data_IF_596743419244
#
_entry.id   IF_596743419244
#
_cell.length_a   1.000
_cell.length_b   1.000
_cell.length_c   1.000
_cell.angle_alpha   90.00
_cell.angle_beta   90.00
_cell.angle_gamma   90.00
#
_symmetry.space_group_name_H-M   'P 1'
#
loop_
_entity.id
_entity.type
_entity.pdbx_description
1 polymer ?
#
# COMPACT_ATOMS: atom_id res chain seq x y z
N UNK A 1 6.77 -90.93 96.97
CA UNK A 1 5.31 -90.52 96.83
C UNK A 1 4.78 -88.56 96.54
N UNK A 2 4.45 -88.77 95.57
CA UNK A 2 3.28 -89.41 94.91
C UNK A 2 2.82 -88.94 93.75
N UNK A 3 2.58 -89.68 92.76
CA UNK A 3 2.39 -89.89 91.36
C UNK A 3 1.23 -89.32 90.71
N UNK A 4 1.14 -89.07 89.49
CA UNK A 4 0.13 -88.61 88.72
C UNK A 4 0.32 -87.16 87.65
N UNK A 5 -0.12 -86.50 87.09
CA UNK A 5 -1.14 -87.11 85.62
C UNK A 5 -0.77 -86.55 84.55
N UNK A 6 -0.03 -86.79 83.42
CA UNK A 6 -0.68 -86.17 82.00
C UNK A 6 -2.25 -85.91 82.11
N UNK A 7 -1.83 -84.73 81.25
CA UNK A 7 -3.56 -83.82 80.82
C UNK A 7 -2.71 -83.30 79.37
N UNK A 8 -3.27 -83.74 77.96
CA UNK A 8 -2.96 -82.99 77.27
C UNK A 8 -4.33 -81.90 76.91
N UNK A 9 -3.59 -80.94 76.27
CA UNK A 9 -4.60 -79.92 75.56
C UNK A 9 -4.26 -79.44 74.52
N UNK A 10 -5.24 -79.48 73.48
CA UNK A 10 -4.95 -79.62 72.13
C UNK A 10 -4.29 -78.24 71.41
N UNK A 11 -3.42 -78.00 70.61
CA UNK A 11 -2.41 -76.87 70.49
C UNK A 11 -3.80 -76.12 69.29
N UNK A 12 -4.33 -75.23 69.49
CA UNK A 12 -4.66 -74.47 68.49
C UNK A 12 -3.87 -73.71 68.46
N UNK A 13 -3.15 -74.00 66.92
CA UNK A 13 -2.74 -73.18 66.14
C UNK A 13 -4.12 -72.16 65.46
N UNK A 14 -4.09 -70.85 66.35
CA UNK A 14 -4.30 -69.71 65.59
C UNK A 14 -3.93 -69.54 64.07
N UNK A 15 -4.51 -69.78 63.50
CA UNK A 15 -4.09 -69.38 61.75
C UNK A 15 -4.15 -68.00 61.59
N UNK A 16 -3.18 -67.23 61.95
CA UNK A 16 -3.13 -65.76 61.21
C UNK A 16 -3.35 -65.70 59.83
N UNK A 17 -4.36 -66.50 59.13
CA UNK A 17 -5.24 -66.22 57.86
C UNK A 17 -5.25 -64.54 57.63
N UNK A 18 -5.31 -64.14 56.94
CA UNK A 18 -5.30 -62.47 56.18
C UNK A 18 -5.83 -61.32 57.21
N UNK A 19 -4.54 -60.58 57.46
CA UNK A 19 -4.61 -59.44 57.83
C UNK A 19 -3.66 -58.53 57.22
N UNK A 20 -2.55 -59.16 56.31
CA UNK A 20 -2.03 -58.28 55.63
C UNK A 20 -2.51 -58.33 54.15
N UNK A 21 -3.40 -59.07 53.43
CA UNK A 21 -3.87 -58.71 52.29
C UNK A 21 -4.37 -57.55 52.09
N UNK A 22 -5.57 -56.92 53.01
CA UNK A 22 -6.73 -56.34 52.97
C UNK A 22 -5.95 -55.65 53.26
N UNK A 23 -4.90 -54.54 53.96
CA UNK A 23 -3.97 -53.51 53.43
C UNK A 23 -3.12 -53.39 52.17
N UNK A 24 -2.84 -54.18 51.57
CA UNK A 24 -2.36 -54.61 50.25
C UNK A 24 -3.24 -53.93 49.38
N UNK A 25 -4.48 -54.87 49.51
CA UNK A 25 -5.16 -54.11 48.10
C UNK A 25 -6.13 -52.98 48.81
N UNK A 26 -6.12 -52.37 49.72
CA UNK A 26 -6.54 -50.76 50.09
C UNK A 26 -5.38 -50.52 49.71
N UNK A 27 -4.22 -50.30 49.85
CA UNK A 27 -3.14 -49.42 49.41
C UNK A 27 -3.09 -49.48 47.74
N UNK A 28 -3.57 -50.44 47.52
CA UNK A 28 -3.52 -50.74 45.76
C UNK A 28 -4.51 -49.90 45.13
N UNK A 29 -5.98 -49.82 45.89
CA UNK A 29 -6.90 -49.33 45.21
C UNK A 29 -6.81 -47.89 45.66
N UNK A 30 -6.44 -47.10 46.71
CA UNK A 30 -5.60 -46.18 46.69
C UNK A 30 -4.30 -45.37 45.61
N UNK A 31 -4.14 -46.05 45.69
CA UNK A 31 -2.85 -45.69 44.56
C UNK A 31 -3.18 -45.69 42.84
N UNK A 32 -4.27 -46.85 42.58
CA UNK A 32 -5.02 -47.09 41.34
C UNK A 32 -6.14 -45.69 41.05
N UNK A 33 -6.64 -45.61 42.17
CA UNK A 33 -7.81 -44.46 41.98
C UNK A 33 -6.68 -42.70 42.60
N UNK A 34 -5.89 -42.52 43.01
CA UNK A 34 -4.95 -41.55 42.56
C UNK A 34 -4.41 -41.21 41.34
N UNK A 35 -4.07 -42.35 40.83
CA UNK A 35 -3.19 -42.36 39.30
C UNK A 35 -4.95 -42.04 38.44
N UNK A 36 -5.92 -42.61 38.99
CA UNK A 36 -7.11 -41.84 37.50
C UNK A 36 -7.34 -40.49 37.82
N UNK A 37 -7.24 -40.13 39.17
CA UNK A 37 -7.62 -38.96 39.61
C UNK A 37 -6.36 -37.86 38.96
N UNK A 38 -5.03 -38.16 39.31
CA UNK A 38 -3.99 -37.34 38.39
C UNK A 38 -4.33 -37.31 36.72
N UNK A 39 -4.42 -38.57 36.17
CA UNK A 39 -4.65 -38.91 34.71
C UNK A 39 -5.60 -37.95 34.13
N UNK A 40 -6.37 -37.79 34.86
CA UNK A 40 -8.26 -36.95 34.66
C UNK A 40 -7.67 -35.92 34.87
N UNK A 41 -7.16 -35.03 35.87
CA UNK A 41 -6.69 -33.93 36.19
C UNK A 41 -5.70 -33.28 35.12
N UNK A 42 -4.86 -33.81 34.38
CA UNK A 42 -4.04 -33.91 33.40
C UNK A 42 -4.70 -33.28 32.13
N UNK A 43 -5.82 -34.66 31.90
CA UNK A 43 -6.31 -34.50 30.74
C UNK A 43 -7.35 -33.20 30.42
N UNK A 44 -8.08 -32.82 31.81
CA UNK A 44 -9.17 -31.61 31.48
C UNK A 44 -8.17 -30.53 31.86
N UNK A 45 -7.00 -30.02 32.40
CA UNK A 45 -6.32 -29.28 32.39
C UNK A 45 -5.60 -28.70 30.88
N UNK A 46 -5.31 -29.37 30.15
CA UNK A 46 -4.95 -30.02 28.35
C UNK A 46 -6.11 -29.72 27.93
N UNK A 47 -7.48 -29.75 28.01
CA UNK A 47 -8.62 -29.87 27.31
C UNK A 47 -8.91 -28.31 27.70
N UNK A 48 -8.77 -27.67 29.11
CA UNK A 48 -9.39 -26.64 29.60
C UNK A 48 -8.37 -25.38 28.54
N UNK A 49 -7.07 -25.76 28.36
CA UNK A 49 -6.24 -24.49 28.07
C UNK A 49 -6.44 -24.94 26.23
N UNK A 50 -6.41 -25.53 25.61
CA UNK A 50 -6.98 -25.89 23.98
C UNK A 50 -8.27 -25.13 23.97
N UNK A 51 -9.32 -25.42 24.77
CA UNK A 51 -10.78 -24.60 24.76
C UNK A 51 -10.54 -23.00 24.63
N UNK A 52 -9.83 -22.43 26.24
CA UNK A 52 -9.55 -21.15 26.09
C UNK A 52 -8.41 -20.52 25.15
N UNK A 53 -7.67 -21.15 24.28
CA UNK A 53 -6.95 -21.06 23.32
C UNK A 53 -7.56 -20.64 21.88
N UNK A 54 -8.62 -22.01 21.83
CA UNK A 54 -9.86 -22.02 20.62
C UNK A 54 -10.59 -20.77 20.80
N UNK A 55 -11.21 -20.33 22.11
CA UNK A 55 -11.89 -19.50 21.96
C UNK A 55 -11.16 -18.20 21.73
N UNK A 56 -9.64 -18.11 22.21
CA UNK A 56 -8.70 -16.76 22.46
C UNK A 56 -8.66 -16.70 20.93
N UNK A 57 -8.17 -17.30 19.86
CA UNK A 57 -7.96 -17.52 18.60
C UNK A 57 -9.26 -16.50 17.79
N UNK A 58 -10.66 -17.18 18.00
CA UNK A 58 -11.52 -16.50 17.43
C UNK A 58 -11.51 -14.96 17.91
N UNK A 59 -11.41 -14.98 18.98
CA UNK A 59 -11.74 -13.67 19.59
C UNK A 59 -10.64 -12.54 18.83
N UNK A 60 -9.63 -12.54 18.91
CA UNK A 60 -8.13 -12.49 18.09
C UNK A 60 -8.50 -11.90 16.94
N UNK A 61 -8.99 -13.14 16.25
CA UNK A 61 -9.35 -12.81 14.78
C UNK A 61 -10.31 -11.83 14.28
N UNK A 62 -11.55 -11.48 15.48
CA UNK A 62 -12.62 -10.36 15.38
C UNK A 62 -12.40 -9.61 15.70
N UNK A 63 -11.11 -9.07 16.33
CA UNK A 63 -10.51 -7.96 16.96
C UNK A 63 -9.56 -7.15 16.01
N UNK A 64 -9.34 -8.42 15.33
CA UNK A 64 -8.05 -7.97 13.86
C UNK A 64 -9.08 -7.37 12.89
N UNK A 65 -10.08 -8.26 12.57
CA UNK A 65 -11.19 -7.59 11.72
C UNK A 65 -11.92 -6.42 12.23
N UNK A 66 -11.73 -6.46 13.21
CA UNK A 66 -12.68 -4.93 14.35
C UNK A 66 -11.22 -3.72 13.36
N UNK A 67 -10.22 -3.72 13.40
CA UNK A 67 -9.00 -3.05 13.09
C UNK A 67 -9.48 -2.61 11.69
N UNK A 68 -9.62 -3.69 10.57
CA UNK A 68 -9.80 -3.71 9.52
C UNK A 68 -11.09 -2.27 8.81
N UNK A 69 -12.11 -2.92 9.50
CA UNK A 69 -13.35 -2.41 9.81
C UNK A 69 -13.41 -0.87 10.05
N UNK A 70 -12.67 -0.38 10.99
CA UNK A 70 -12.53 0.60 11.94
C UNK A 70 -11.52 1.34 10.61
N UNK A 71 -10.46 1.19 10.08
CA UNK A 71 -9.44 1.94 8.50
C UNK A 71 -10.74 1.84 7.64
N UNK A 72 -11.80 0.89 7.31
CA UNK A 72 -12.59 1.13 5.98
C UNK A 72 -13.56 2.06 6.20
N UNK A 73 -13.96 2.34 7.28
CA UNK A 73 -14.83 2.98 7.96
C UNK A 73 -14.57 4.63 7.76
N UNK A 74 -13.09 4.63 8.30
CA UNK A 74 -12.32 6.12 8.26
C UNK A 74 -12.36 6.28 6.57
N UNK A 75 -11.49 5.12 5.87
CA UNK A 75 -11.70 5.89 4.46
C UNK A 75 -12.71 5.83 3.30
N UNK A 76 -14.21 5.54 3.64
CA UNK A 76 -15.48 5.82 3.46
C UNK A 76 -15.50 7.40 3.77
N UNK A 77 -15.61 7.45 5.01
CA UNK A 77 -15.49 9.16 5.38
C UNK A 77 -15.01 10.21 4.58
N UNK A 78 -13.69 10.14 4.64
CA UNK A 78 -12.95 10.46 3.68
C UNK A 78 -13.36 10.58 2.20
N UNK A 79 -13.49 9.02 1.72
CA UNK A 79 -14.40 9.50 0.21
C UNK A 79 -15.74 10.00 -0.24
N UNK A 80 -16.17 10.27 1.09
CA UNK A 80 -17.57 10.65 1.23
C UNK A 80 -17.74 12.30 1.38
N UNK A 81 -16.92 12.41 1.75
CA UNK A 81 -16.45 13.93 2.34
C UNK A 81 -15.14 14.28 2.35
N UNK A 82 -14.42 14.60 1.39
CA UNK A 82 -13.16 15.26 1.08
C UNK A 82 -12.67 16.31 1.62
N UNK A 83 -11.70 16.57 2.50
CA UNK A 83 -10.88 17.88 2.44
C UNK A 83 -9.83 17.69 1.50
N UNK A 84 -10.24 18.97 0.42
CA UNK A 84 -10.01 19.57 -0.83
C UNK A 84 -8.64 20.02 -0.40
N UNK A 85 -8.80 20.66 0.69
CA UNK A 85 -7.88 21.41 0.98
C UNK A 85 -6.52 20.76 2.24
N UNK A 86 -6.49 20.08 2.38
CA UNK A 86 -5.87 19.09 3.55
C UNK A 86 -5.89 17.50 2.95
N UNK A 87 -4.62 17.13 1.79
CA UNK A 87 -4.99 15.89 1.53
C UNK A 87 -3.96 14.80 3.02
N UNK A 88 -3.57 15.44 3.87
CA UNK A 88 -2.82 14.84 4.59
C UNK A 88 -3.97 14.74 6.39
N UNK A 89 -5.26 14.97 6.37
CA UNK A 89 -6.43 14.73 7.26
C UNK A 89 -6.70 13.18 7.06
N UNK A 90 -6.46 12.75 5.48
CA UNK A 90 -6.78 10.90 5.94
C UNK A 90 -5.89 10.16 6.71
N UNK A 91 -4.27 10.80 6.39
CA UNK A 91 -3.26 9.87 6.75
C UNK A 91 -3.08 10.33 8.76
N UNK A 92 -3.71 11.66 8.93
CA UNK A 92 -3.61 11.46 10.13
C UNK A 92 -4.51 10.96 10.99
N UNK A 93 -6.14 10.66 10.23
CA UNK A 93 -7.12 10.13 10.87
C UNK A 93 -6.82 8.50 10.85
N UNK A 94 -5.89 8.02 10.25
CA UNK A 94 -5.51 6.71 10.05
C UNK A 94 -4.54 6.32 11.34
N UNK A 95 -3.65 7.46 11.50
CA UNK A 95 -2.70 6.69 12.24
C UNK A 95 -3.71 7.41 13.62
N UNK A 96 -4.51 7.91 13.96
CA UNK A 96 -5.20 7.87 15.34
C UNK A 96 -6.25 6.40 14.69
N UNK A 97 -6.42 5.74 14.32
CA UNK A 97 -6.99 4.86 13.89
C UNK A 97 -6.49 3.34 14.24
N UNK A 98 -5.22 3.48 14.47
CA UNK A 98 -4.44 2.46 14.56
C UNK A 98 -4.46 1.71 15.42
N UNK A 99 -5.07 1.86 16.50
CA UNK A 99 -5.58 0.47 17.35
C UNK A 99 -6.33 1.03 18.10
N UNK A 100 -7.19 -0.13 18.57
CA UNK A 100 -8.44 -0.12 19.41
C UNK A 100 -9.03 -1.18 20.62
N UNK A 101 -9.94 -1.12 21.01
CA UNK A 101 -10.10 -2.18 22.33
C UNK A 101 -11.39 -2.74 22.53
N UNK A 102 -11.77 -3.87 22.23
CA UNK A 102 -13.00 -4.33 22.13
C UNK A 102 -13.29 -5.05 23.98
N UNK A 103 -14.38 -5.88 24.04
CA UNK A 103 -14.90 -6.47 25.04
C UNK A 103 -13.80 -7.66 25.22
N UNK A 104 -13.86 -8.05 23.44
CA UNK A 104 -13.78 -9.53 22.96
C UNK A 104 -11.72 -9.37 22.85
N UNK A 105 -11.23 -8.17 22.47
CA UNK A 105 -9.87 -8.23 22.46
C UNK A 105 -9.53 -7.05 21.83
N UNK A 106 -8.40 -6.22 21.33
CA UNK A 106 -7.85 -5.29 20.96
C UNK A 106 -7.35 -5.64 19.29
N UNK A 107 -7.33 -4.22 18.76
CA UNK A 107 -6.69 -4.05 17.86
C UNK A 107 -5.38 -3.74 17.65
N UNK A 108 -4.30 -3.52 16.68
CA UNK A 108 -2.79 -2.78 16.30
C UNK A 108 -2.95 -2.90 14.84
N UNK A 109 -2.26 -1.58 14.01
CA UNK A 109 -2.86 -1.57 12.84
C UNK A 109 -1.20 -0.65 12.62
N UNK A 110 0.17 -1.35 11.98
CA UNK A 110 1.32 -1.03 11.40
C UNK A 110 1.68 -1.00 10.26
N UNK A 111 2.53 -0.64 9.47
CA UNK A 111 3.82 -0.96 8.30
C UNK A 111 4.77 -0.46 8.41
N UNK A 112 5.32 -0.98 7.75
CA UNK A 112 6.87 -0.24 7.58
C UNK A 112 7.02 0.87 5.97
N UNK A 113 7.42 1.86 6.52
CA UNK A 113 8.38 2.90 5.75
C UNK A 113 9.62 2.87 5.51
N UNK A 114 10.31 3.15 4.73
CA UNK A 114 11.99 3.42 4.76
C UNK A 114 12.74 2.54 6.13
N UNK A 115 12.26 1.18 6.31
CA UNK A 115 12.48 0.39 6.86
C UNK A 115 12.41 0.66 8.23
N UNK A 116 11.25 1.53 8.75
CA UNK A 116 10.98 2.02 10.23
C UNK A 116 9.50 1.44 10.23
N UNK A 117 8.94 1.07 11.60
CA UNK A 117 7.47 0.99 11.55
C UNK A 117 6.98 2.22 12.35
N UNK A 118 5.69 2.54 11.14
CA UNK A 118 4.63 3.54 11.14
C UNK A 118 3.38 3.07 12.13
N UNK A 119 2.24 3.63 12.68
CA UNK A 119 1.18 3.73 12.71
C UNK A 119 0.21 3.37 11.70
N UNK A 120 -0.90 2.81 12.00
CA UNK A 120 -1.68 2.80 10.87
C UNK A 120 -1.07 1.83 9.72
N UNK A 121 -2.13 1.88 8.28
CA UNK A 121 -2.10 0.97 6.63
C UNK A 121 -0.93 2.08 6.46
N UNK A 122 -0.47 1.29 5.28
CA UNK A 122 -0.02 1.49 4.26
C UNK A 122 -0.35 2.13 3.00
N UNK A 123 0.12 3.43 2.67
CA UNK A 123 -0.91 3.81 1.66
C UNK A 123 0.49 2.88 -0.16
N UNK A 124 -0.45 2.52 -0.85
CA UNK A 124 0.45 1.71 -1.71
C UNK A 124 0.37 2.20 -2.73
N UNK A 125 0.10 3.68 -2.77
CA UNK A 125 0.29 4.74 -3.60
C UNK A 125 1.85 5.58 -3.12
N UNK A 126 1.95 5.37 -2.11
CA UNK A 126 3.78 5.41 -1.42
C UNK A 126 4.70 5.15 -2.77
N UNK A 127 4.26 4.00 -3.35
CA UNK A 127 5.40 2.82 -4.25
C UNK A 127 4.83 3.45 -5.38
N UNK A 128 5.64 3.28 -6.57
CA UNK A 128 5.46 3.10 -8.02
C UNK A 128 4.91 2.33 -8.57
N UNK A 129 3.99 2.15 -9.74
CA UNK A 129 2.89 0.96 -9.87
C UNK A 129 3.75 0.17 -10.67
N UNK A 130 4.11 -0.91 -10.76
CA UNK A 130 5.01 -1.91 -11.52
C UNK A 130 4.06 -2.01 -12.92
N UNK A 131 3.43 -1.32 -13.34
CA UNK A 131 1.71 -1.58 -14.42
C UNK A 131 2.43 0.00 -15.06
N UNK A 132 2.88 0.62 -14.63
CA UNK A 132 3.54 1.97 -15.16
C UNK A 132 4.66 2.29 -14.85
N UNK A 133 5.61 1.46 -14.53
CA UNK A 133 6.77 1.92 -14.07
C UNK A 133 7.76 2.05 -15.24
N UNK A 134 8.68 3.06 -15.92
CA UNK A 134 9.62 3.05 -16.97
C UNK A 134 10.99 1.86 -16.81
N UNK A 135 10.97 1.56 -18.49
CA UNK A 135 12.46 1.03 -18.50
C UNK A 135 13.83 1.33 -17.35
N UNK A 136 13.81 2.56 -17.50
CA UNK A 136 14.59 3.19 -17.11
C UNK A 136 14.64 3.25 -15.21
N UNK A 137 13.38 3.65 -14.71
CA UNK A 137 13.10 3.58 -13.64
C UNK A 137 13.60 2.00 -12.54
N UNK A 138 12.97 0.96 -13.96
CA UNK A 138 12.82 -0.52 -13.36
C UNK A 138 14.70 -0.69 -13.07
N UNK A 139 15.70 -0.24 -13.92
CA UNK A 139 16.90 -0.74 -14.68
C UNK A 139 17.77 0.35 -13.03
N UNK A 140 17.11 0.87 -12.25
CA UNK A 140 17.54 1.53 -11.12
C UNK A 140 17.68 1.14 -9.91
N UNK A 141 16.49 0.60 -9.74
CA UNK A 141 16.29 -0.50 -8.83
C UNK A 141 17.51 -1.36 -7.82
N UNK A 142 17.45 -1.13 -6.97
CA UNK A 142 18.70 -2.70 -6.23
C UNK A 142 18.81 -3.94 -6.96
N UNK A 143 19.87 -4.32 -7.24
CA UNK A 143 20.45 -5.35 -7.53
C UNK A 143 19.58 -5.86 -8.71
N UNK A 144 18.83 -4.80 -9.57
CA UNK A 144 18.01 -5.32 -10.47
C UNK A 144 18.91 -5.54 -12.03
N UNK A 145 18.70 -6.91 -12.36
CA UNK A 145 19.84 -6.79 -13.79
C UNK A 145 18.71 -6.24 -15.21
N UNK A 146 19.78 -5.95 -16.34
CA UNK A 146 19.15 -5.53 -17.34
C UNK A 146 18.36 -6.84 -17.84
N UNK A 147 18.49 -8.18 -17.73
CA UNK A 147 17.27 -8.99 -18.09
C UNK A 147 16.33 -9.33 -17.83
N UNK A 148 16.52 -9.09 -16.23
CA UNK A 148 15.26 -8.93 -15.23
C UNK A 148 14.54 -7.63 -15.88
N UNK A 149 15.06 -6.69 -15.88
CA UNK A 149 14.24 -5.27 -16.61
C UNK A 149 13.29 -6.03 -17.90
N UNK A 150 14.02 -6.36 -18.82
CA UNK A 150 13.16 -6.66 -20.00
C UNK A 150 12.12 -8.11 -19.56
N UNK A 151 12.66 -8.60 -18.89
CA UNK A 151 11.71 -10.04 -19.00
C UNK A 151 10.33 -9.49 -18.05
N UNK A 152 10.42 -8.15 -17.03
CA UNK A 152 9.44 -7.87 -16.44
C UNK A 152 8.68 -6.88 -17.45
N UNK A 153 9.34 -6.67 -18.50
CA UNK A 153 8.31 -5.76 -19.31
C UNK A 153 8.02 -6.65 -20.67
N UNK A 154 8.34 -7.73 -21.07
CA UNK A 154 7.72 -8.50 -21.61
C UNK A 154 6.51 -9.62 -21.16
N UNK A 155 6.49 -9.35 -19.64
CA UNK A 155 5.62 -9.92 -18.88
C UNK A 155 4.70 -9.46 -18.90
N UNK A 156 4.26 -8.32 -18.99
CA UNK A 156 3.31 -7.41 -19.13
C UNK A 156 2.44 -7.01 -20.16
N UNK A 157 3.55 -6.92 -21.12
CA UNK A 157 2.68 -6.41 -22.57
C UNK A 157 2.16 -7.64 -23.42
N UNK A 158 1.09 -7.11 -24.18
CA UNK A 158 0.39 -7.89 -24.73
C UNK A 158 1.11 -8.63 -25.79
N UNK A 159 2.00 -8.22 -26.52
CA UNK A 159 2.69 -8.82 -27.58
C UNK A 159 3.58 -10.43 -27.66
N UNK A 160 3.63 -11.52 -28.06
CA UNK A 160 5.28 -12.18 -27.97
C UNK A 160 6.66 -12.00 -28.37
N UNK A 161 7.09 -10.54 -28.61
CA UNK A 161 8.12 -9.63 -28.98
C UNK A 161 8.84 -9.33 -27.58
N UNK A 162 10.17 -10.71 -27.80
CA UNK A 162 11.22 -10.81 -26.52
C UNK A 162 11.45 -9.21 -27.18
N UNK A 163 11.78 -8.27 -26.21
CA UNK A 163 12.62 -7.13 -25.67
C UNK A 163 14.09 -6.87 -25.43
N UNK A 164 14.71 -6.61 -26.33
CA UNK A 164 16.24 -7.48 -26.00
C UNK A 164 16.62 -8.43 -25.18
N UNK A 165 17.46 -8.30 -24.04
CA UNK A 165 17.31 -9.84 -23.72
C UNK A 165 15.88 -10.28 -22.49
N UNK A 166 14.82 -10.05 -22.48
CA UNK A 166 13.89 -10.37 -21.69
C UNK A 166 13.49 -12.01 -22.22
N UNK A 167 12.28 -12.19 -21.98
CA UNK A 167 11.58 -13.76 -21.67
C UNK A 167 10.61 -13.68 -22.08
N UNK A 168 9.79 -14.01 -22.87
CA UNK A 168 8.42 -14.40 -23.28
C UNK A 168 8.09 -15.47 -23.06
N UNK A 169 6.78 -15.57 -23.78
CA UNK A 169 6.27 -17.41 -23.88
C UNK A 169 6.87 -18.54 -23.61
N UNK A 170 7.99 -19.07 -25.32
CA UNK A 170 8.59 -19.88 -25.40
C UNK A 170 10.14 -19.77 -24.45
N UNK A 171 10.29 -19.21 -23.56
CA UNK A 171 11.49 -19.26 -22.35
C UNK A 171 10.47 -20.03 -21.01
N UNK A 172 9.71 -19.04 -21.19
CA UNK A 172 8.40 -20.05 -19.84
C UNK A 172 8.24 -21.72 -19.82
N UNK A 173 7.43 -21.60 -21.27
CA UNK A 173 7.00 -23.23 -21.27
C UNK A 173 8.12 -23.99 -21.14
N UNK A 174 9.29 -23.20 -22.03
CA UNK A 174 10.79 -24.12 -21.42
C UNK A 174 10.94 -24.86 -20.13
N UNK A 175 10.31 -23.88 -19.39
CA UNK A 175 11.45 -24.27 -17.73
C UNK A 175 10.19 -25.62 -17.22
N UNK A 176 11.25 -25.90 -16.00
CA UNK A 176 10.27 -27.87 -15.54
C UNK A 176 8.94 -27.43 -15.02
N UNK A 177 8.16 -27.02 -14.93
CA UNK A 177 7.12 -26.52 -14.50
C UNK A 177 6.30 -25.48 -15.63
N UNK A 178 6.46 -25.39 -16.66
CA UNK A 178 6.41 -24.88 -17.91
C UNK A 178 4.91 -24.51 -17.84
N UNK A 179 5.10 -22.45 -18.05
CA UNK A 179 4.57 -21.97 -17.66
C UNK A 179 4.14 -20.43 -18.54
N UNK A 180 2.87 -19.61 -18.86
CA UNK A 180 2.90 -18.69 -19.65
C UNK A 180 2.94 -17.49 -19.08
N UNK A 181 3.11 -16.48 -19.61
CA UNK A 181 3.32 -15.03 -18.94
C UNK A 181 2.13 -14.64 -18.99
N UNK A 182 1.85 -13.47 -18.20
CA UNK A 182 0.68 -13.14 -18.06
C UNK A 182 -0.07 -12.02 -19.51
N UNK A 183 0.94 -11.60 -20.38
CA UNK A 183 0.59 -10.34 -21.36
C UNK A 183 -0.28 -9.93 -21.01
N UNK A 184 -0.79 -9.12 -19.52
CA UNK A 184 -1.30 -8.35 -19.35
C UNK A 184 -0.38 -7.82 -17.85
N UNK A 185 -1.18 -6.30 -17.46
CA UNK A 185 -1.07 -5.91 -16.55
C UNK A 185 -0.65 -7.22 -14.79
N UNK A 186 0.38 -6.92 -14.21
CA UNK A 186 0.38 -7.86 -13.06
C UNK A 186 -0.88 -7.52 -12.25
N UNK A 187 -1.12 -8.40 -11.25
CA UNK A 187 -2.23 -8.42 -10.51
C UNK A 187 -1.13 -8.47 -8.93
N UNK A 188 -0.74 -8.83 -8.66
CA UNK A 188 0.32 -9.05 -7.41
C UNK A 188 1.54 -8.51 -7.30
N UNK A 189 2.19 -7.78 -6.12
CA UNK A 189 3.54 -7.98 -6.42
C UNK A 189 4.64 -9.15 -6.27
N UNK A 190 3.96 -10.56 -5.60
CA UNK A 190 4.30 -11.45 -5.78
C UNK A 190 4.37 -12.03 -6.80
N UNK A 191 3.22 -11.67 -7.88
CA UNK A 191 3.97 -12.55 -9.50
C UNK A 191 5.21 -12.14 -10.40
N UNK A 192 5.68 -10.79 -9.47
CA UNK A 192 7.47 -11.08 -9.97
C UNK A 192 8.01 -12.14 -9.85
N UNK A 193 7.82 -12.87 -8.88
CA UNK A 193 8.71 -14.02 -8.35
C UNK A 193 8.43 -14.93 -9.60
N UNK A 194 7.17 -14.78 -10.89
CA UNK A 194 7.18 -15.77 -12.17
C UNK A 194 8.00 -15.10 -12.83
N UNK A 195 8.52 -13.96 -12.79
CA UNK A 195 9.56 -13.45 -14.07
C UNK A 195 10.65 -14.46 -14.02
N UNK A 196 11.79 -14.18 -14.74
CA UNK A 196 13.22 -14.96 -14.98
C UNK A 196 13.79 -13.30 -14.38
N UNK A 197 14.69 -14.10 -13.53
CA UNK A 197 15.91 -13.12 -13.05
C UNK A 197 14.61 -12.40 -11.51
N UNK A 198 14.04 -12.58 -11.69
CA UNK A 198 13.16 -11.71 -10.05
C UNK A 198 13.09 -12.81 -9.18
N UNK A 199 14.28 -13.02 -8.38
CA UNK A 199 14.08 -13.99 -6.95
C UNK A 199 13.46 -13.57 -5.73
N UNK A 200 12.65 -14.29 -5.09
CA UNK A 200 12.28 -14.28 -3.89
C UNK A 200 12.97 -13.07 -3.07
N UNK A 201 13.96 -13.23 -2.78
CA UNK A 201 15.14 -12.39 -2.09
C UNK A 201 15.23 -10.45 -2.22
N UNK A 202 15.12 -10.59 -3.64
CA UNK A 202 15.43 -9.39 -4.41
C UNK A 202 13.91 -8.95 -4.10
N UNK A 203 12.19 -9.69 -4.59
CA UNK A 203 11.48 -9.39 -4.55
C UNK A 203 10.71 -8.87 -3.29
N UNK A 204 11.23 -9.65 -2.26
CA UNK A 204 10.68 -9.40 -0.80
C UNK A 204 11.90 -8.81 0.03
N UNK A 205 12.87 -8.72 0.03
CA UNK A 205 13.93 -8.64 0.87
C UNK A 205 13.62 -9.57 1.96
N UNK A 206 13.78 -8.67 3.35
CA UNK A 206 13.19 -9.55 4.67
C UNK A 206 11.98 -9.47 4.89
N UNK A 207 10.80 -9.05 4.60
CA UNK A 207 9.74 -9.03 4.17
C UNK A 207 9.02 -10.04 3.46
N UNK A 208 9.33 -11.50 3.85
CA UNK A 208 9.27 -13.31 3.27
C UNK A 208 7.71 -13.19 3.52
N UNK A 209 6.59 -12.34 4.48
CA UNK A 209 5.35 -12.70 4.30
C UNK A 209 4.77 -11.50 3.45
N UNK A 210 5.63 -10.21 3.10
CA UNK A 210 4.29 -9.54 2.18
C UNK A 210 3.82 -8.45 3.09
N UNK A 211 3.71 -8.49 4.64
CA UNK A 211 3.20 -8.07 5.02
C UNK A 211 2.96 -6.25 5.60
N UNK A 212 4.24 -5.93 5.30
CA UNK A 212 5.04 -4.88 5.36
C UNK A 212 4.74 -4.55 6.87
N UNK A 213 5.11 -5.59 7.97
CA UNK A 213 5.42 -5.38 9.23
C UNK A 213 6.68 -5.95 9.58
N UNK A 214 7.82 -5.45 10.37
CA UNK A 214 8.78 -6.18 10.88
C UNK A 214 8.71 -7.51 11.82
N UNK A 215 9.06 -8.26 11.62
CA UNK A 215 8.75 -9.52 12.03
C UNK A 215 9.67 -10.11 13.14
N UNK A 216 9.10 -10.87 13.95
CA UNK A 216 10.25 -11.49 15.17
C UNK A 216 11.39 -12.25 14.45
N UNK A 217 11.13 -13.04 13.13
CA UNK A 217 11.90 -13.74 12.48
C UNK A 217 12.55 -12.84 11.49
N UNK A 218 12.08 -11.74 11.37
CA UNK A 218 12.80 -10.75 10.37
C UNK A 218 13.78 -9.92 10.90
N UNK A 219 14.30 -9.96 12.36
CA UNK A 219 15.14 -9.17 12.75
C UNK A 219 16.10 -10.15 13.93
N UNK A 220 15.77 -11.28 13.42
CA UNK A 220 16.98 -12.20 14.27
C UNK A 220 18.64 -13.00 14.01
N UNK A 221 18.63 -12.18 13.17
CA UNK A 221 19.89 -12.36 12.24
C UNK A 221 20.34 -13.89 11.65
N UNK A 222 20.60 -14.74 12.05
CA UNK A 222 20.68 -15.71 11.80
C UNK A 222 19.87 -16.74 12.01
N UNK A 223 19.27 -16.94 13.09
CA UNK A 223 18.17 -17.92 13.83
C UNK A 223 17.05 -18.65 13.40
N UNK A 224 16.27 -17.53 12.33
CA UNK A 224 15.28 -17.87 11.48
C UNK A 224 15.62 -17.63 9.89
N UNK A 225 14.83 -18.25 8.94
CA UNK A 225 14.70 -17.57 7.86
C UNK A 225 14.03 -16.13 7.83
N UNK A 226 14.23 -15.45 6.65
CA UNK A 226 15.04 -14.81 5.95
C UNK A 226 16.44 -14.91 6.99
N UNK A 227 17.77 -14.81 6.52
CA UNK A 227 18.95 -14.46 6.49
C UNK A 227 18.21 -12.72 6.90
N UNK A 228 18.76 -11.93 8.23
CA UNK A 228 18.76 -10.60 8.16
C UNK A 228 20.03 -10.02 9.02
N UNK A 229 19.77 -8.51 9.15
CA UNK A 229 21.35 -8.15 9.95
C UNK A 229 20.83 -8.04 11.26
N UNK A 230 19.70 -7.99 11.59
CA UNK A 230 19.23 -7.81 13.36
C UNK A 230 19.17 -6.03 13.86
N UNK A 231 19.25 -5.25 12.89
CA UNK A 231 19.67 -3.90 12.69
C UNK A 231 18.24 -2.95 13.03
N UNK A 232 17.07 -3.82 13.78
CA UNK A 232 15.90 -3.05 13.89
C UNK A 232 14.94 -2.60 12.53
N UNK A 233 15.19 -2.83 10.98
CA UNK A 233 14.98 -2.32 10.44
C UNK A 233 14.55 -3.40 9.59
N UNK A 234 13.60 -2.90 8.36
CA UNK A 234 12.83 -3.84 7.62
C UNK A 234 13.58 -3.78 5.80
N UNK A 235 14.34 -4.62 5.88
CA UNK A 235 14.50 -4.85 3.99
C UNK A 235 13.61 -4.95 3.50
N UNK A 236 12.65 -4.49 2.53
CA UNK A 236 11.17 -4.80 2.06
C UNK A 236 11.78 -5.62 0.61
N UNK A 237 13.00 -5.61 -0.50
CA UNK A 237 13.45 -5.88 -1.18
C UNK A 237 12.86 -4.60 -2.40
N UNK A 238 12.38 -4.93 -3.53
CA UNK A 238 11.76 -4.25 -4.33
C UNK A 238 10.24 -4.47 -4.37
N UNK A 239 9.62 -4.83 -3.32
CA UNK A 239 8.06 -4.98 -2.67
C UNK A 239 8.02 -3.32 -2.09
N UNK A 240 9.47 -2.83 -1.53
CA UNK A 240 9.57 -1.67 -1.03
C UNK A 240 9.14 -0.31 -1.60
N UNK A 241 9.19 -0.63 -3.19
CA UNK A 241 9.79 0.14 -4.48
C UNK A 241 8.28 0.16 -5.07
N UNK A 242 7.75 -1.11 -5.21
CA UNK A 242 6.91 -1.67 -5.96
C UNK A 242 5.30 -1.50 -5.55
N UNK A 243 4.25 -1.46 -6.23
CA UNK A 243 2.99 -2.28 -6.18
C UNK A 243 2.51 -2.69 -7.61
N UNK A 244 1.92 -3.49 -7.39
CA UNK A 244 0.72 -3.91 -8.56
C UNK A 244 -0.45 -3.54 -8.34
N UNK A 245 -1.23 -3.20 -7.35
CA UNK A 245 -2.61 -2.66 -6.67
C UNK A 245 -3.22 -1.07 -6.46
N UNK A 246 -1.86 0.11 -6.52
CA UNK A 246 -2.37 0.98 -6.57
C UNK A 246 -3.54 1.31 -8.10
N UNK A 247 -4.54 2.23 -7.96
CA UNK A 247 -4.70 2.20 -9.35
C UNK A 247 -5.57 3.64 -8.94
N UNK A 248 -5.94 4.26 -10.34
CA UNK A 248 -6.20 6.44 -10.00
C UNK A 248 -7.80 5.58 -9.77
N UNK A 249 -8.40 7.28 -9.40
CA UNK A 249 -9.35 7.73 -8.98
C UNK A 249 -10.37 8.44 -9.77
N UNK A 250 -11.52 7.85 -10.54
CA UNK A 250 -12.20 9.00 -11.35
C UNK A 250 -12.90 10.56 -10.66
N UNK A 251 -12.93 10.00 -9.15
CA UNK A 251 -12.99 11.55 -8.60
C UNK A 251 -11.74 12.54 -8.59
N UNK A 252 -12.36 13.51 -8.29
CA UNK A 252 -11.41 14.71 -8.03
C UNK A 252 -10.97 14.74 -6.57
N UNK A 253 -10.43 15.72 -6.35
CA UNK A 253 -9.86 16.28 -4.85
C UNK A 253 -11.54 16.76 -3.80
N UNK A 254 -12.32 17.53 -4.81
CA UNK A 254 -13.25 18.01 -4.47
C UNK A 254 -14.29 17.03 -3.83
N UNK A 255 -13.79 15.29 -4.12
CA UNK A 255 -15.13 14.21 -4.16
C UNK A 255 -16.04 14.19 -5.02
N UNK A 256 -16.28 14.91 -6.77
CA UNK A 256 -16.67 15.11 -7.70
C UNK A 256 -15.86 14.06 -8.61
N UNK A 257 -16.76 13.48 -9.74
CA UNK A 257 -16.63 12.81 -10.83
C UNK A 257 -15.46 14.25 -11.68
N UNK A 258 -13.83 13.90 -11.82
CA UNK A 258 -12.99 14.16 -12.65
C UNK A 258 -13.60 14.61 -13.83
N UNK A 259 -13.19 15.87 -14.69
CA UNK A 259 -14.43 16.68 -15.71
C UNK A 259 -12.95 15.31 -16.93
N UNK A 260 -13.91 15.14 -17.74
CA UNK A 260 -12.65 14.40 -18.61
C UNK A 260 -13.02 15.48 -19.63
N UNK A 261 -11.34 15.89 -20.48
CA UNK A 261 -10.96 16.74 -20.85
C UNK A 261 -10.67 16.17 -22.72
N UNK A 262 -11.93 16.50 -23.59
CA UNK A 262 -12.12 16.24 -24.93
C UNK A 262 -12.33 17.39 -25.36
N UNK A 263 -13.16 17.13 -27.06
CA UNK A 263 -13.44 18.03 -27.46
C UNK A 263 -15.21 18.83 -27.50
N UNK A 264 -15.65 17.26 -26.32
CA UNK A 264 -17.13 17.04 -26.70
C UNK A 264 -17.62 17.96 -24.92
N UNK A 265 -16.25 18.57 -24.10
CA UNK A 265 -16.34 18.57 -22.80
C UNK A 265 -17.29 20.33 -23.06
N UNK A 266 -17.87 20.45 -21.54
CA UNK A 266 -18.79 21.92 -21.13
C UNK A 266 -17.91 22.60 -20.96
N UNK A 267 -18.05 23.57 -21.66
CA UNK A 267 -16.93 24.60 -21.34
C UNK A 267 -17.23 25.37 -20.25
N UNK A 268 -18.99 25.82 -19.81
CA UNK A 268 -19.34 26.08 -18.93
C UNK A 268 -18.78 25.71 -17.64
N UNK A 269 -18.97 23.96 -17.92
CA UNK A 269 -18.27 23.10 -16.34
C UNK A 269 -17.25 23.33 -16.09
N UNK A 270 -16.14 23.65 -17.15
CA UNK A 270 -14.49 24.00 -16.91
C UNK A 270 -14.17 25.20 -16.02
N UNK A 271 -15.25 26.31 -16.97
CA UNK A 271 -15.33 27.25 -16.28
C UNK A 271 -15.46 27.71 -14.62
N UNK A 272 -16.65 26.76 -14.27
CA UNK A 272 -17.20 27.06 -12.72
C UNK A 272 -16.24 26.18 -12.18
N UNK A 273 -15.75 25.17 -12.55
CA UNK A 273 -15.21 24.26 -11.48
C UNK A 273 -13.20 24.72 -11.75
N UNK A 274 -12.72 25.30 -12.71
CA UNK A 274 -11.59 25.38 -12.67
C UNK A 274 -11.08 26.96 -12.51
N UNK A 275 -12.10 27.81 -13.21
CA UNK A 275 -12.08 29.17 -12.76
C UNK A 275 -11.54 29.86 -13.94
N UNK A 276 -10.64 29.27 -14.97
CA UNK A 276 -10.56 29.37 -16.56
C UNK A 276 -11.81 30.46 -17.15
N UNK A 277 -11.08 30.77 -18.33
CA UNK A 277 -12.19 31.86 -19.04
C UNK A 277 -12.61 31.27 -19.90
N UNK A 278 -13.60 31.37 -20.79
CA UNK A 278 -13.65 31.15 -21.89
C UNK A 278 -13.44 30.58 -22.89
N UNK A 279 -11.97 31.37 -23.30
CA UNK A 279 -11.24 31.13 -24.00
C UNK A 279 -9.92 29.85 -24.09
N UNK A 280 -9.58 30.28 -22.26
CA UNK A 280 -8.91 29.21 -22.04
C UNK A 280 -9.36 27.65 -21.97
N UNK A 281 -11.09 27.73 -21.56
CA UNK A 281 -11.97 26.18 -21.43
C UNK A 281 -11.18 25.77 -22.95
N UNK A 282 -12.22 26.76 -23.88
CA UNK A 282 -11.77 26.50 -25.37
C UNK A 282 -10.41 25.82 -25.90
N UNK A 283 -9.36 26.50 -25.24
CA UNK A 283 -8.25 25.87 -25.62
C UNK A 283 -7.66 24.98 -25.03
N UNK A 284 -7.80 24.48 -23.64
CA UNK A 284 -7.88 23.50 -22.73
C UNK A 284 -8.62 22.32 -23.70
N UNK A 285 -9.85 22.33 -24.57
CA UNK A 285 -10.73 21.37 -25.45
C UNK A 285 -9.64 20.80 -26.65
N UNK A 286 -9.23 21.84 -26.87
CA UNK A 286 -8.39 21.79 -28.73
C UNK A 286 -7.04 20.88 -28.20
N UNK A 287 -6.24 21.17 -26.93
CA UNK A 287 -5.07 20.82 -26.17
C UNK A 287 -5.54 19.56 -26.52
N UNK A 288 -6.72 19.13 -25.62
CA UNK A 288 -6.95 17.66 -25.35
C UNK A 288 -7.06 16.41 -26.56
N UNK A 289 -7.11 17.20 -27.77
CA UNK A 289 -7.70 16.99 -29.25
C UNK A 289 -5.97 16.09 -29.52
N UNK A 290 -4.99 16.75 -28.85
CA UNK A 290 -3.71 17.07 -29.61
C UNK A 290 -2.38 16.32 -28.27
N UNK A 291 -2.84 15.98 -27.50
CA UNK A 291 -1.84 16.07 -26.16
C UNK A 291 -1.99 14.77 -25.85
N UNK A 292 -2.37 13.56 -26.70
CA UNK A 292 -2.05 12.40 -27.04
C UNK A 292 -1.92 11.73 -24.96
N UNK A 293 -3.63 12.31 -24.78
CA UNK A 293 -3.92 11.97 -22.92
C UNK A 293 -3.08 12.07 -21.71
N UNK A 294 -1.90 13.17 -22.45
CA UNK A 294 -1.03 13.82 -21.02
C UNK A 294 -1.23 15.09 -20.52
N UNK A 295 -1.14 15.35 -19.52
CA UNK A 295 -1.48 17.10 -19.19
C UNK A 295 -0.49 17.55 -18.69
N UNK A 296 1.14 16.95 -18.68
CA UNK A 296 2.45 17.58 -18.44
C UNK A 296 2.64 18.82 -18.98
N UNK A 297 2.70 18.91 -20.44
CA UNK A 297 2.66 19.63 -20.90
C UNK A 297 2.17 21.54 -20.61
N UNK A 298 1.03 21.35 -19.76
CA UNK A 298 0.40 22.35 -19.47
C UNK A 298 1.17 23.06 -18.05
N UNK A 299 2.33 22.28 -17.70
CA UNK A 299 3.06 22.90 -16.86
C UNK A 299 4.44 23.52 -16.95
N UNK A 300 5.21 23.19 -18.59
CA UNK A 300 5.99 24.65 -19.51
C UNK A 300 5.79 24.87 -20.37
N UNK A 301 4.75 24.38 -21.11
CA UNK A 301 4.30 25.31 -22.28
C UNK A 301 3.00 26.54 -22.22
N UNK A 302 3.15 27.39 -22.59
CA UNK A 302 2.16 28.36 -22.56
C UNK A 302 0.68 27.50 -23.47
N UNK A 303 -0.15 27.70 -22.66
CA UNK A 303 -1.56 27.06 -23.29
C UNK A 303 -2.18 27.66 -24.68
N UNK A 304 -1.97 28.93 -25.22
CA UNK A 304 -1.65 29.58 -26.59
C UNK A 304 -0.90 29.00 -27.58
N UNK A 305 0.19 28.44 -27.06
CA UNK A 305 1.10 28.17 -28.05
C UNK A 305 1.05 26.40 -28.44
N UNK A 306 0.45 25.75 -27.15
CA UNK A 306 0.07 24.67 -27.17
C UNK A 306 -1.41 24.06 -28.11
N UNK A 307 -1.75 25.13 -28.51
CA UNK A 307 -2.69 25.45 -29.13
C UNK A 307 -3.10 26.02 -30.77
N UNK A 308 -1.30 25.76 -30.89
CA UNK A 308 -0.95 26.89 -32.20
C UNK A 308 -0.79 28.20 -32.35
N UNK A 309 -1.42 28.93 -31.67
CA UNK A 309 -1.84 30.43 -31.46
C UNK A 309 -0.07 31.21 -31.55
N UNK A 310 -0.05 32.15 -32.48
CA UNK A 310 1.33 32.86 -32.73
C UNK A 310 1.57 33.24 -30.77
N UNK A 311 2.54 33.31 -30.30
CA UNK A 311 3.33 33.63 -28.84
C UNK A 311 2.75 34.76 -29.22
N UNK A 312 2.23 34.95 -28.16
CA UNK A 312 2.20 36.38 -27.77
C UNK A 312 3.36 36.99 -26.76
N UNK A 313 3.79 37.73 -27.60
CA UNK A 313 5.65 38.08 -27.23
C UNK A 313 4.92 39.16 -25.46
N UNK A 314 4.50 38.42 -25.04
CA UNK A 314 4.51 39.19 -23.18
C UNK A 314 6.21 39.11 -22.60
N UNK A 315 7.22 39.60 -23.35
CA UNK A 315 8.43 39.90 -22.97
C UNK A 315 8.42 41.25 -21.66
N UNK A 316 8.17 41.48 -20.30
CA UNK A 316 8.15 42.28 -19.51
C UNK A 316 9.46 43.07 -19.63
N UNK A 317 9.62 44.03 -20.34
CA UNK A 317 10.20 44.85 -21.08
C UNK A 317 10.15 45.96 -19.42
N UNK A 318 10.69 45.53 -18.81
CA UNK A 318 11.58 46.79 -17.74
C UNK A 318 12.77 47.73 -18.76
N UNK A 319 12.06 48.92 -19.32
CA UNK A 319 12.90 49.77 -20.03
C UNK A 319 12.00 50.98 -20.86
N UNK A 320 12.13 52.03 -19.90
CA UNK A 320 12.13 53.32 -20.47
C UNK A 320 10.96 54.01 -21.24
N UNK A 321 10.32 54.96 -21.41
CA UNK A 321 9.34 55.64 -21.94
C UNK A 321 10.21 55.87 -23.08
N UNK A 322 8.96 56.27 -24.30
CA UNK A 322 8.48 57.50 -24.73
C UNK A 322 7.16 57.01 -25.53
N UNK A 323 6.32 58.08 -25.64
CA UNK A 323 4.92 58.11 -26.00
C UNK A 323 5.05 58.49 -27.37
N UNK A 324 3.97 57.57 -27.82
CA UNK A 324 2.96 57.75 -29.31
C UNK A 324 2.07 57.60 -28.74
N UNK A 325 0.78 58.09 -28.98
CA UNK A 325 -0.73 57.51 -29.24
C UNK A 325 -0.88 57.55 -30.48
N UNK A 326 -1.05 56.14 -31.15
CA UNK A 326 -1.25 55.62 -32.10
C UNK A 326 -2.92 55.01 -32.19
N UNK A 327 -4.23 56.49 -32.15
CA UNK A 327 -5.36 55.59 -31.97
C UNK A 327 -5.41 54.55 -33.39
N UNK A 328 -5.75 53.13 -33.51
CA UNK A 328 -6.25 52.67 -34.57
C UNK A 328 -7.64 51.46 -33.84
N UNK A 329 -8.46 52.12 -34.26
CA UNK A 329 -10.19 51.69 -34.03
C UNK A 329 -10.10 50.93 -35.30
N UNK A 330 -10.71 49.18 -34.54
CA UNK A 330 -11.52 48.42 -36.20
C UNK A 330 -10.89 47.34 -36.43
N UNK A 331 -10.61 46.53 -35.25
CA UNK A 331 -10.24 45.15 -35.37
C UNK A 331 -10.50 44.27 -33.98
N UNK A 332 -11.60 43.56 -34.24
CA UNK A 332 -11.87 42.80 -32.99
C UNK A 332 -10.81 41.70 -33.33
N UNK A 333 -10.08 41.97 -32.47
CA UNK A 333 -8.30 41.09 -32.51
C UNK A 333 -8.99 39.81 -32.12
N UNK A 334 -8.58 38.77 -31.99
CA UNK A 334 -8.74 37.57 -31.51
C UNK A 334 -7.98 37.86 -30.28
N UNK A 335 -8.56 37.88 -29.58
CA UNK A 335 -7.91 38.11 -28.34
C UNK A 335 -6.94 36.76 -28.16
N UNK A 336 -6.05 36.59 -28.43
CA UNK A 336 -5.05 35.13 -27.67
C UNK A 336 -5.62 35.10 -26.33
N UNK A 337 -4.87 33.32 -26.23
CA UNK A 337 -5.40 32.74 -25.05
C UNK A 337 -3.88 32.98 -24.08
N UNK A 338 -4.50 33.67 -23.03
CA UNK A 338 -3.85 34.30 -21.54
C UNK A 338 -3.74 32.66 -20.93
N UNK A 339 -1.95 33.10 -20.72
CA UNK A 339 -1.59 31.72 -20.13
C UNK A 339 -2.23 31.65 -18.39
N UNK A 340 -2.36 30.20 -18.09
CA UNK A 340 -2.99 29.96 -17.10
C UNK A 340 -2.50 30.29 -15.86
N UNK A 341 -2.92 30.72 -14.54
CA UNK A 341 -2.41 30.86 -13.35
C UNK A 341 -2.35 29.93 -12.55
N UNK A 342 -1.63 29.66 -11.26
CA UNK A 342 -1.30 28.56 -10.81
C UNK A 342 -2.22 28.03 -9.89
N UNK A 343 -3.43 28.97 -9.79
CA UNK A 343 -4.37 28.56 -8.80
C UNK A 343 -5.83 27.87 -10.21
N UNK A 344 -5.59 27.97 -11.29
CA UNK A 344 -6.47 27.44 -12.63
C UNK A 344 -5.29 26.43 -12.72
N UNK A 345 -3.93 26.18 -13.09
CA UNK A 345 -3.40 24.88 -13.06
C UNK A 345 -3.65 23.59 -11.87
N UNK A 346 -4.10 24.46 -10.49
CA UNK A 346 -3.88 23.25 -9.18
C UNK A 346 -5.28 22.77 -9.58
N UNK A 347 -6.43 23.49 -9.85
CA UNK A 347 -7.64 23.45 -10.04
C UNK A 347 -8.10 21.78 -11.58
N UNK A 348 -7.32 22.52 -12.38
CA UNK A 348 -7.21 21.65 -13.92
C UNK A 348 -6.46 20.19 -13.25
N UNK A 349 -5.05 20.47 -12.46
CA UNK A 349 -4.65 18.84 -11.80
C UNK A 349 -5.13 17.87 -11.15
N UNK A 350 -6.08 19.14 -10.21
CA UNK A 350 -7.27 18.37 -9.49
C UNK A 350 -8.13 17.60 -9.72
N UNK A 351 -9.07 18.18 -10.88
CA UNK A 351 -10.64 17.95 -11.12
C UNK A 351 -10.44 17.52 -12.47
N UNK A 352 -9.72 17.99 -13.24
CA UNK A 352 -9.40 17.28 -14.70
C UNK A 352 -8.86 16.17 -15.02
N UNK A 353 -9.18 15.61 -15.96
CA UNK A 353 -8.66 14.11 -16.81
C UNK A 353 -8.60 14.02 -18.34
N UNK A 354 -7.07 13.33 -18.50
CA UNK A 354 -7.21 12.87 -20.14
C UNK A 354 -7.63 11.67 -19.91
N UNK A 355 -7.89 10.58 -18.82
CA UNK A 355 -7.66 9.24 -18.75
C UNK A 355 -9.45 8.42 -19.24
N UNK A 356 -9.45 7.90 -19.65
CA UNK A 356 -10.43 7.25 -19.54
C UNK A 356 -11.05 5.90 -18.27
N UNK A 357 -11.93 6.54 -17.33
CA UNK A 357 -12.20 5.28 -17.01
C UNK A 357 -14.00 4.60 -16.83
N UNK A 358 -13.80 4.89 -17.87
CA UNK A 358 -15.26 4.28 -18.35
C UNK A 358 -14.73 2.79 -19.17
N UNK A 359 -13.48 2.23 -19.65
CA UNK A 359 -12.88 1.07 -20.04
C UNK A 359 -13.01 0.08 -18.77
N UNK A 360 -13.03 -1.31 -19.28
CA UNK A 360 -12.99 -2.50 -18.35
C UNK A 360 -11.46 -2.72 -17.64
N UNK A 361 -10.14 -1.99 -17.80
CA UNK A 361 -9.00 -2.09 -17.05
C UNK A 361 -9.03 -1.37 -16.05
N UNK A 362 -7.78 -1.61 -15.10
CA UNK A 362 -7.75 -0.71 -13.90
C UNK A 362 -6.96 0.09 -14.47
N UNK A 363 -6.70 1.50 -14.14
CA UNK A 363 -5.81 1.92 -14.67
C UNK A 363 -4.77 2.27 -13.47
N UNK A 364 -3.10 2.20 -13.81
CA UNK A 364 -2.18 1.94 -12.51
C UNK A 364 -2.43 3.47 -11.82
N UNK A 365 -1.75 3.20 -10.85
CA UNK A 365 -2.13 4.36 -9.51
C UNK A 365 -0.91 5.26 -9.90
N UNK A 366 -0.95 6.50 -9.71
CA UNK A 366 -0.28 7.33 -9.47
C UNK A 366 0.41 7.33 -8.13
N UNK A 367 2.23 7.89 -7.90
CA UNK A 367 2.82 8.61 -7.04
C UNK A 367 1.94 9.21 -5.72
N UNK A 368 2.10 9.06 -4.61
CA UNK A 368 1.39 9.78 -3.56
C UNK A 368 2.51 10.72 -3.19
N UNK A 369 2.92 11.94 -3.38
CA UNK A 369 3.78 12.83 -3.35
C UNK A 369 3.94 13.10 -1.41
N UNK A 370 2.77 13.09 -0.90
CA UNK A 370 2.51 13.11 0.59
C UNK A 370 2.76 11.79 1.58
N UNK A 371 2.68 10.49 0.80
CA UNK A 371 3.45 9.51 1.50
C UNK A 371 4.34 8.79 1.15
N UNK A 372 5.17 8.83 -0.43
CA UNK A 372 5.95 8.83 -0.51
C UNK A 372 7.13 8.78 -0.21
N UNK A 373 8.27 7.75 -0.40
CA UNK A 373 9.32 7.54 0.53
C UNK A 373 10.54 8.18 -0.38
N UNK A 374 11.76 8.74 0.23
CA UNK A 374 13.38 9.45 -0.71
C UNK A 374 13.26 8.86 -1.77
N UNK A 375 13.13 7.22 -1.03
CA UNK A 375 13.95 6.75 -2.84
C UNK A 375 12.73 6.39 -3.83
N UNK A 376 11.95 6.20 -3.70
CA UNK A 376 10.90 6.56 -4.76
C UNK A 376 10.84 7.77 -5.02
N UNK A 377 10.72 8.84 -4.88
CA UNK A 377 10.90 9.87 -4.86
C UNK A 377 12.05 10.68 -5.73
N UNK A 378 13.20 9.49 -5.46
CA UNK A 378 14.47 10.03 -5.98
C UNK A 378 14.59 8.79 -7.42
N UNK A 379 13.80 8.12 -7.56
CA UNK A 379 13.91 6.86 -8.70
C UNK A 379 12.82 7.82 -9.71
N UNK A 380 11.90 8.70 -9.57
CA UNK A 380 11.01 9.54 -10.35
C UNK A 380 11.58 10.37 -10.74
N UNK A 381 12.51 11.16 -10.05
CA UNK A 381 13.22 12.22 -10.47
C UNK A 381 14.52 12.20 -10.52
N UNK A 382 14.94 11.25 -11.99
CA UNK A 382 16.07 10.82 -12.38
C UNK A 382 16.85 10.21 -11.94
N UNK A 383 17.06 9.81 -10.42
CA UNK A 383 17.99 9.29 -9.74
C UNK A 383 18.26 10.75 -8.73
N UNK A 384 17.74 11.62 -8.95
CA UNK A 384 18.68 12.87 -8.35
C UNK A 384 17.77 13.15 -6.63
N UNK A 385 18.51 12.78 -5.89
CA UNK A 385 18.31 12.51 -4.29
C UNK A 385 18.03 14.08 -3.76
N UNK A 386 18.55 14.98 -4.21
CA UNK A 386 18.38 16.65 -4.03
C UNK A 386 17.00 17.33 -4.08
N UNK A 387 16.74 16.60 -5.29
CA UNK A 387 15.44 16.84 -5.73
C UNK A 387 13.99 16.54 -4.39
N UNK A 388 14.56 14.71 -3.94
CA UNK A 388 13.41 14.03 -3.18
C UNK A 388 13.87 15.03 -1.87
N UNK A 389 15.21 15.26 -1.72
CA UNK A 389 14.63 15.95 -0.04
C UNK A 389 14.23 17.58 -0.22
N UNK A 390 14.27 17.72 -1.31
CA UNK A 390 13.63 19.11 -1.44
C UNK A 390 11.83 19.25 -1.58
N UNK A 391 11.07 18.00 -1.72
CA UNK A 391 10.05 17.68 -1.82
C UNK A 391 10.07 17.09 -0.50
N UNK A 392 10.41 16.84 0.27
CA UNK A 392 10.58 15.99 1.76
C UNK A 392 10.56 17.34 2.42
N UNK A 393 11.17 18.19 2.22
CA UNK A 393 10.90 19.44 3.34
C UNK A 393 9.85 20.53 2.74
N UNK A 394 9.92 20.13 1.41
CA UNK A 394 8.08 21.22 0.97
C UNK A 394 7.24 20.59 1.93
N UNK A 395 6.95 19.28 1.70
CA UNK A 395 6.03 18.25 2.56
C UNK A 395 5.91 18.85 3.99
N UNK A 396 6.67 19.00 4.64
CA UNK A 396 6.96 18.63 6.23
C UNK A 396 6.62 20.11 6.61
N UNK A 397 6.76 21.80 5.54
CA UNK A 397 6.74 22.63 5.76
C UNK A 397 5.06 23.15 6.02
N UNK A 398 4.26 22.40 5.57
CA UNK A 398 2.95 22.19 5.40
C UNK A 398 2.10 21.41 6.14
N UNK A 399 1.06 21.96 7.37
CA UNK A 399 0.35 20.87 7.85
C UNK A 399 -0.31 19.99 6.85
N UNK A 400 -0.84 20.48 6.20
CA UNK A 400 -1.74 19.89 5.03
C UNK A 400 -1.21 19.56 4.05
N UNK A 401 0.43 19.18 3.94
CA UNK A 401 1.32 18.79 3.38
C UNK A 401 1.35 19.25 1.54
N UNK A 402 1.34 18.40 0.58
CA UNK A 402 1.49 18.98 -1.22
C UNK A 402 -0.04 18.95 -1.01
N UNK A 403 -0.60 19.97 -1.93
CA UNK A 403 -1.80 20.26 -2.10
C UNK A 403 -1.86 19.70 -3.80
N UNK A 404 -1.09 20.72 -4.36
CA UNK A 404 -1.17 20.07 -5.77
C UNK A 404 0.53 19.76 -6.49
N UNK A 405 0.38 18.67 -7.54
CA UNK A 405 1.37 18.75 -8.04
C UNK A 405 2.20 20.00 -8.39
N UNK A 406 1.13 21.22 -8.89
CA UNK A 406 1.28 22.33 -8.81
C UNK A 406 2.56 22.95 -8.02
N UNK A 407 2.33 22.54 -6.89
CA UNK A 407 3.38 23.36 -5.99
C UNK A 407 4.50 22.92 -5.77
N UNK A 408 5.04 21.95 -6.20
CA UNK A 408 6.33 21.23 -6.93
C UNK A 408 7.02 22.56 -7.71
N UNK A 409 6.31 23.26 -8.34
CA UNK A 409 7.28 24.65 -9.24
C UNK A 409 7.71 26.18 -7.87
N UNK A 410 7.25 25.28 -6.90
CA UNK A 410 8.03 26.12 -6.19
C UNK A 410 9.68 25.70 -5.25
N UNK A 411 9.64 24.51 -5.87
CA UNK A 411 10.84 23.86 -5.44
C UNK A 411 12.25 24.45 -6.39
N UNK A 412 13.07 24.98 -6.17
CA UNK A 412 14.16 25.78 -6.64
C UNK A 412 14.95 24.66 -7.26
N UNK A 413 14.89 23.69 -7.62
CA UNK A 413 15.65 22.59 -7.74
C UNK A 413 14.33 21.62 -9.28
N UNK A 414 13.33 21.89 -9.16
CA UNK A 414 12.59 21.22 -9.95
C UNK A 414 11.73 22.50 -11.07
N UNK A 415 12.25 22.31 -12.44
CA UNK A 415 12.42 22.66 -13.37
C UNK A 415 11.06 22.52 -13.95
N UNK A 416 10.05 23.26 -14.28
CA UNK A 416 8.93 22.96 -15.18
C UNK A 416 8.90 22.11 -16.38
N UNK A 417 9.84 22.06 -17.20
CA UNK A 417 10.42 20.77 -17.99
C UNK A 417 10.61 19.73 -17.35
N UNK A 418 10.98 19.39 -16.53
CA UNK A 418 11.40 18.29 -15.24
C UNK A 418 9.83 18.01 -15.19
N UNK A 419 8.80 18.38 -14.31
CA UNK A 419 8.09 18.68 -14.04
C UNK A 419 7.26 18.18 -15.06
N UNK A 420 7.11 18.63 -15.79
CA UNK A 420 5.98 17.75 -17.12
C UNK A 420 5.85 16.74 -17.51
N UNK A 421 7.59 16.14 -17.57
CA UNK A 421 7.79 14.72 -17.91
C UNK A 421 7.29 13.57 -16.74
N UNK A 422 7.53 13.92 -15.45
CA UNK A 422 6.99 13.09 -14.70
C UNK A 422 5.35 13.09 -14.32
N UNK A 423 4.97 14.38 -14.70
CA UNK A 423 3.41 14.83 -13.90
C UNK A 423 2.18 14.08 -13.55
N UNK A 424 2.56 12.89 -15.11
CA UNK A 424 1.75 11.70 -15.46
C UNK A 424 1.90 10.84 -14.33
N UNK A 425 2.75 10.66 -13.74
CA UNK A 425 3.58 9.88 -12.36
C UNK A 425 2.85 10.11 -10.92
N UNK A 426 2.77 11.02 -10.98
CA UNK A 426 2.30 12.35 -9.72
C UNK A 426 1.18 12.16 -9.01
N UNK A 427 0.57 12.28 -7.77
CA UNK A 427 -0.61 12.26 -7.10
C UNK A 427 0.16 13.14 -6.07
N UNK A 428 -1.39 13.37 -5.12
CA UNK A 428 -0.88 14.15 -3.96
C UNK A 428 -2.11 13.50 -2.77
N UNK A 429 -2.77 12.14 -3.80
CA UNK A 429 -4.05 11.82 -2.81
C UNK A 429 -3.51 10.03 -3.20
N UNK A 430 -3.83 9.00 -2.09
CA UNK A 430 -3.80 7.86 -2.20
C UNK A 430 -5.09 7.59 -2.23
N UNK A 431 -5.29 6.10 -2.51
CA UNK A 431 -7.10 5.50 -3.40
C UNK A 431 -6.74 4.11 -2.53
N UNK A 432 -5.50 3.23 -2.76
CA UNK A 432 -5.61 1.91 -2.21
C UNK A 432 -4.36 1.61 -0.99
N UNK A 433 -5.26 1.45 -0.13
CA UNK A 433 -4.53 0.98 1.01
C UNK A 433 -3.99 -0.31 1.49
N UNK A 434 -2.67 -0.88 2.24
CA UNK A 434 -2.45 -2.12 2.55
C UNK A 434 -2.97 -2.17 4.21
N UNK A 435 -3.56 -3.03 5.07
CA UNK A 435 -3.80 -2.92 6.17
C UNK A 435 -3.41 -3.73 6.77
N UNK A 436 -2.05 -4.45 7.69
CA UNK A 436 -1.23 -5.42 8.63
C UNK A 436 -2.44 -4.92 10.07
N UNK A 437 -3.60 -5.89 10.40
CA UNK A 437 -4.25 -5.67 11.33
C UNK A 437 -4.09 -6.77 12.61
N UNK A 438 -3.11 -6.38 13.44
CA UNK A 438 -2.81 -8.21 14.48
C UNK A 438 -3.66 -7.65 15.82
N UNK A 439 -4.56 -8.60 15.92
CA UNK A 439 -5.91 -8.70 16.48
C UNK A 439 -5.36 -9.54 17.96
N UNK A 440 -5.25 -9.47 19.42
CA UNK A 440 -4.66 -9.41 20.25
C UNK A 440 -6.34 -9.78 21.57
N UNK A 441 -6.17 -11.20 21.46
CA UNK A 441 -7.04 -11.95 22.97
C UNK A 441 -7.04 -11.53 23.84
N UNK A 442 -8.05 -11.32 24.94
CA UNK A 442 -7.60 -11.37 26.37
C UNK A 442 -6.77 -12.63 26.78
N UNK A 443 -7.04 -13.54 26.42
CA UNK A 443 -6.04 -14.53 26.60
C UNK A 443 -4.76 -14.79 26.17
N UNK A 444 -4.39 -13.27 25.52
CA UNK A 444 -3.22 -13.30 24.89
C UNK A 444 -2.78 -13.97 23.78
N UNK A 445 -3.80 -14.24 22.60
CA UNK A 445 -3.66 -15.22 21.44
C UNK A 445 -3.64 -13.81 20.23
N UNK A 446 -2.56 -13.90 19.39
CA UNK A 446 -2.79 -13.19 18.44
C UNK A 446 -3.14 -13.78 16.82
N UNK A 447 -3.68 -13.00 16.00
CA UNK A 447 -3.98 -13.58 14.73
C UNK A 447 -3.86 -11.81 14.04
N UNK A 448 -3.08 -12.44 12.63
CA UNK A 448 -2.85 -11.33 11.72
C UNK A 448 -4.01 -11.50 10.83
N UNK A 449 -4.63 -10.05 10.30
CA UNK A 449 -5.14 -10.18 8.83
C UNK A 449 -4.66 -9.35 8.40
N UNK A 450 -4.43 -9.47 6.73
CA UNK A 450 -3.66 -8.51 6.05
C UNK A 450 -4.86 -8.60 5.09
N UNK A 451 -5.11 -6.76 4.66
CA UNK A 451 -6.37 -6.72 3.68
C UNK A 451 -5.75 -5.49 3.25
N UNK A 452 -5.89 -5.67 1.47
CA UNK A 452 -5.59 -4.60 0.56
C UNK A 452 -7.30 -3.89 0.03
N UNK A 453 -7.27 -2.60 0.63
CA UNK A 453 -8.61 -1.79 0.21
C UNK A 453 -8.39 -0.91 -1.32
N UNK A 454 -9.64 -0.74 -1.75
CA UNK A 454 -9.81 0.14 -2.43
C UNK A 454 -10.78 0.93 -2.59
N UNK A 455 -10.39 2.33 -2.36
CA UNK A 455 -11.21 3.28 -1.80
C UNK A 455 -11.94 4.19 -2.90
N UNK A 456 -11.64 4.01 -4.28
CA UNK A 456 -11.80 4.68 -5.31
C UNK A 456 -13.13 4.87 -5.46
N UNK A 457 -14.44 4.08 -5.35
CA UNK A 457 -15.46 3.49 -5.03
C UNK A 457 -16.16 3.69 -3.57
N UNK A 458 -17.58 4.24 -3.85
CA UNK A 458 -18.51 3.66 -2.90
C UNK A 458 -19.40 2.60 -2.94
N UNK A 459 -19.56 1.84 -2.16
CA UNK A 459 -18.79 1.03 -1.00
C UNK A 459 -16.94 0.99 -1.00
N UNK A 460 -16.05 1.27 0.01
CA UNK A 460 -14.78 1.10 -0.04
C UNK A 460 -14.40 -0.58 -0.11
N UNK A 461 -13.93 -1.20 -0.84
CA UNK A 461 -13.74 -2.67 -1.47
C UNK A 461 -12.47 -3.25 -0.96
N UNK A 462 -12.26 -4.32 -0.30
CA UNK A 462 -11.56 -5.03 0.20
C UNK A 462 -11.18 -5.97 -1.08
N UNK A 463 -10.05 -5.32 -1.52
CA UNK A 463 -9.48 -5.81 -2.89
C UNK A 463 -8.66 -7.64 -2.84
N UNK A 464 -7.65 -7.50 -1.49
CA UNK A 464 -7.04 -8.67 -0.91
C UNK A 464 -7.14 -9.07 0.36
N UNK A 465 -7.45 -10.20 0.73
CA UNK A 465 -7.26 -10.62 1.72
C UNK A 465 -6.89 -12.26 2.85
N UNK A 466 -5.88 -11.72 3.29
CA UNK A 466 -5.17 -12.87 3.81
C UNK A 466 -4.82 -12.94 4.90
N UNK A 467 -5.40 -14.18 5.71
CA UNK A 467 -5.11 -14.54 7.67
C UNK A 467 -3.93 -15.38 7.76
N UNK A 468 -2.91 -14.74 8.53
CA UNK A 468 -1.89 -15.86 8.85
C UNK A 468 -2.24 -16.19 10.73
#
# INVERSE_FOLDING_TARGET
MIRRSRHDRPKHGRSNASRGSATIVVLWSIAIASVIVAATQMVTWRTTVLGQSAVGRVQARWAARAGIERIIATLARHTESPDAEDPMAIVRDLEFDWTGTLESGSWDIRHVAEGQEFRGPLDLHSRMNVNSITKLQLGELPEMSIDTVDSILDWRDEDEEVQGIGAERSFYEGRDLGYVPRNAPFKSITELELVAGAWPEYVRGEDWNLNNRLDGNEDDGENATPEDDADGRLDTGWAGYLTARSTQSPLGRSGFPKIRLTADTDPAELMEITGVDEAQANALMNFAETANGVMGPLLSVDLGELVGQPAQNNRSSRGRSTGRTSRNAGGSGEDGVAALDNEQLKAIFAECTMTDFTGPDRIPGKVNLNTAGPEVLTLIFNDDPGIAESILALRQSRAEGITSIVDLLEVRRIDPDVLSTVADQLDVTGWVYSISSRGISPTGQVIEIHAVVDRSTLPVKIIEYRED
#
